data_IF_103106997321
#
_entry.id   IF_103106997321
#
_cell.length_a   1.000
_cell.length_b   1.000
_cell.length_c   1.000
_cell.angle_alpha   90.00
_cell.angle_beta   90.00
_cell.angle_gamma   90.00
#
_symmetry.space_group_name_H-M   'P 1'
#
loop_
_entity.id
_entity.type
_entity.pdbx_description
1 polymer ?
#
# COMPACT_ATOMS: atom_id res chain seq x y z
N UNK A 1 17.10 8.70 6.71
CA UNK A 1 16.19 8.87 5.52
C UNK A 1 15.21 7.96 5.03
N UNK A 2 14.10 7.79 4.44
CA UNK A 2 13.74 7.18 3.59
C UNK A 2 13.90 6.94 2.29
N UNK A 3 13.88 6.37 1.28
CA UNK A 3 14.30 6.77 -0.08
C UNK A 3 13.01 6.36 -0.27
N UNK A 4 12.13 6.81 -1.14
CA UNK A 4 10.90 6.46 -2.20
C UNK A 4 11.08 5.13 -2.82
N UNK A 5 12.31 4.72 -3.70
CA UNK A 5 12.96 3.73 -4.14
C UNK A 5 12.44 2.21 -3.32
N UNK A 6 12.80 2.64 -1.73
CA UNK A 6 12.56 1.17 -1.27
C UNK A 6 10.87 0.46 -0.71
N UNK A 7 10.27 1.90 -0.93
CA UNK A 7 9.06 2.24 -0.70
C UNK A 7 8.46 1.37 -1.98
N UNK A 8 8.66 1.95 -3.28
CA UNK A 8 8.05 1.72 -4.57
C UNK A 8 8.60 0.15 -5.04
N UNK A 9 9.73 -0.38 -4.26
CA UNK A 9 10.04 -1.83 -4.22
C UNK A 9 9.22 -2.65 -3.22
N UNK A 10 9.09 -2.13 -2.35
CA UNK A 10 7.95 -2.75 -1.65
C UNK A 10 6.42 -2.82 -2.19
N UNK A 11 5.97 -2.30 -2.70
CA UNK A 11 4.72 -1.90 -3.64
C UNK A 11 4.73 -3.31 -4.69
N UNK A 12 5.85 -3.10 -5.25
CA UNK A 12 6.22 -3.86 -6.23
C UNK A 12 6.32 -5.46 -5.91
N UNK A 13 6.80 -5.47 -4.69
CA UNK A 13 6.93 -7.02 -4.60
C UNK A 13 5.75 -7.68 -4.00
N UNK A 14 4.94 -6.68 -3.07
CA UNK A 14 3.62 -6.83 -2.61
C UNK A 14 2.75 -7.37 -3.84
N UNK A 15 2.56 -6.30 -4.64
CA UNK A 15 1.72 -6.64 -6.08
C UNK A 15 2.01 -8.40 -6.59
N UNK A 16 2.56 -9.11 -6.19
CA UNK A 16 2.92 -10.82 -6.67
C UNK A 16 1.46 -11.31 -5.72
N UNK A 17 0.57 -10.55 -4.93
CA UNK A 17 -0.27 -11.41 -4.48
C UNK A 17 -1.62 -11.49 -5.73
N UNK A 18 -2.27 -12.49 -5.21
CA UNK A 18 -3.80 -12.42 -6.28
C UNK A 18 -4.70 -11.56 -6.29
N UNK A 19 -4.82 -10.41 -5.05
CA UNK A 19 -5.53 -9.15 -5.30
C UNK A 19 -5.01 -8.22 -6.78
N UNK A 20 -4.34 -8.31 -6.83
CA UNK A 20 -2.99 -7.19 -8.11
C UNK A 20 -3.12 -7.99 -9.48
N UNK A 21 -3.31 -9.51 -8.88
CA UNK A 21 -2.66 -10.20 -10.13
C UNK A 21 -4.50 -10.12 -10.61
N UNK A 22 -5.51 -10.05 -10.45
CA UNK A 22 -6.56 -10.06 -10.62
C UNK A 22 -7.61 -8.38 -10.73
N UNK A 23 -6.80 -7.85 -10.75
CA UNK A 23 -7.07 -6.48 -10.62
C UNK A 23 -6.15 -5.85 -12.17
N UNK A 24 -5.25 -6.66 -12.57
CA UNK A 24 -4.82 -6.60 -13.99
C UNK A 24 -4.86 -7.19 -15.08
N UNK A 25 -6.32 -5.52 -15.64
CA UNK A 25 -6.51 -5.88 -16.97
C UNK A 25 -4.67 -5.16 -17.41
N UNK A 26 -4.10 -5.33 -18.35
CA UNK A 26 -2.81 -4.96 -18.76
C UNK A 26 -2.56 -3.62 -18.65
N UNK A 27 -3.36 -2.40 -18.56
CA UNK A 27 -3.89 -0.91 -18.52
C UNK A 27 -4.08 -0.79 -16.55
N UNK A 28 -4.38 -1.83 -15.83
CA UNK A 28 -4.55 -1.31 -14.55
C UNK A 28 -2.91 -1.02 -14.09
N UNK A 29 -2.15 -1.45 -13.94
CA UNK A 29 -0.60 -0.98 -13.52
C UNK A 29 0.19 -0.11 -14.45
N UNK A 30 -0.08 0.41 -15.77
CA UNK A 30 0.09 1.11 -16.79
C UNK A 30 0.03 2.54 -15.98
N UNK A 31 -1.31 2.55 -15.51
CA UNK A 31 -1.69 3.88 -14.49
C UNK A 31 -1.42 3.63 -13.05
N UNK A 32 -0.58 3.58 -12.46
CA UNK A 32 0.07 3.69 -11.28
C UNK A 32 0.95 4.63 -10.94
N UNK A 33 0.55 6.20 -11.77
CA UNK A 33 1.15 7.12 -11.93
C UNK A 33 1.20 8.02 -10.33
N UNK A 34 1.92 9.12 -10.24
CA UNK A 34 1.82 9.55 -8.62
C UNK A 34 0.73 10.05 -8.09
N UNK A 35 -0.26 10.66 -9.51
CA UNK A 35 -1.03 11.10 -9.41
C UNK A 35 -2.25 9.93 -8.58
N UNK A 36 -2.08 8.46 -9.35
CA UNK A 36 -3.40 7.43 -8.77
C UNK A 36 -2.88 7.00 -6.91
N UNK A 37 -1.41 7.21 -6.84
CA UNK A 37 -1.11 6.56 -5.74
C UNK A 37 -1.67 7.95 -4.67
N UNK A 38 -1.59 8.95 -4.81
CA UNK A 38 -2.12 10.12 -4.29
C UNK A 38 -3.60 10.50 -4.17
N UNK A 39 -4.78 10.44 -5.02
CA UNK A 39 -5.71 9.89 -5.07
C UNK A 39 -5.98 8.78 -3.96
N UNK A 40 -6.12 7.66 -4.36
CA UNK A 40 -5.96 6.30 -3.58
C UNK A 40 -5.31 6.49 -1.56
N UNK A 41 -4.39 6.93 -1.41
CA UNK A 41 -3.74 7.12 -0.61
C UNK A 41 -3.96 8.64 0.57
N UNK A 42 -4.55 9.21 -0.40
CA UNK A 42 -5.77 10.59 0.42
C UNK A 42 -7.12 9.47 0.35
N UNK A 43 -7.29 9.17 -0.56
CA UNK A 43 -8.96 8.62 0.34
C UNK A 43 -8.93 7.69 1.04
N UNK A 44 -8.05 6.69 1.42
CA UNK A 44 -7.59 5.54 2.32
C UNK A 44 -7.67 6.77 4.01
N UNK A 45 -6.81 8.01 3.75
CA UNK A 45 -6.73 8.60 4.97
C UNK A 45 -8.23 9.19 5.47
N UNK A 46 -9.02 9.72 4.30
CA UNK A 46 -10.27 10.23 4.55
C UNK A 46 -11.07 9.39 5.47
N UNK A 47 -10.63 7.70 5.34
CA UNK A 47 -11.29 6.74 6.00
C UNK A 47 -10.66 6.44 7.69
N UNK A 48 -9.07 7.03 8.28
CA UNK A 48 -8.39 7.27 8.84
C UNK A 48 -8.26 8.39 9.31
N UNK A 49 -8.86 8.97 9.91
CA UNK A 49 -9.20 10.33 10.76
C UNK A 49 -7.61 10.23 11.59
N UNK A 50 -6.90 10.91 11.90
CA UNK A 50 -5.41 11.40 12.55
C UNK A 50 -4.30 10.62 12.39
N UNK A 51 -4.41 9.89 11.13
CA UNK A 51 -2.98 8.83 10.61
C UNK A 51 -2.02 10.02 9.61
N UNK A 52 -0.66 10.09 10.39
CA UNK A 52 0.32 10.70 10.13
C UNK A 52 1.56 9.71 9.43
N UNK A 53 2.64 10.43 8.40
CA UNK A 53 3.32 9.48 7.75
C UNK A 53 4.51 8.83 9.18
N UNK A 54 4.43 9.39 10.14
CA UNK A 54 5.32 8.89 11.01
C UNK A 54 4.51 7.73 11.69
N UNK A 55 3.60 7.93 12.02
CA UNK A 55 2.54 6.69 12.85
C UNK A 55 2.56 5.39 11.41
N UNK A 56 1.92 5.68 10.28
CA UNK A 56 2.41 4.26 8.82
C UNK A 56 3.41 4.23 9.18
N UNK A 57 4.64 4.81 8.84
CA UNK A 57 5.32 4.27 9.04
C UNK A 57 5.88 3.52 9.90
N UNK A 58 5.69 3.60 11.54
CA UNK A 58 6.04 2.55 12.62
C UNK A 58 4.84 1.54 12.39
N UNK A 59 3.67 1.85 11.77
CA UNK A 59 3.13 0.75 11.28
C UNK A 59 3.86 -0.58 10.87
N UNK A 60 3.84 -0.18 9.15
CA UNK A 60 4.36 -0.96 8.46
C UNK A 60 5.54 -1.39 8.51
N UNK A 61 6.75 -0.55 9.25
CA UNK A 61 7.92 -0.68 9.03
C UNK A 61 8.76 -0.82 10.44
N UNK A 62 7.83 -1.66 11.54
CA UNK A 62 8.25 -1.39 13.08
C UNK A 62 10.32 -1.71 13.31
N UNK A 63 10.88 -2.92 11.90
CA UNK A 63 11.83 -3.19 12.51
C UNK A 63 13.15 -2.45 11.62
N UNK A 64 12.55 -1.33 10.96
CA UNK A 64 13.04 -0.72 10.13
C UNK A 64 12.65 -1.19 8.70
N UNK A 65 12.98 -0.03 7.19
CA UNK A 65 12.37 -0.22 5.88
C UNK A 65 13.45 -1.32 5.66
N UNK A 66 13.35 -2.23 4.15
CA UNK A 66 14.00 -2.40 3.41
C UNK A 66 13.34 -4.13 2.72
N UNK A 67 14.27 -4.52 2.15
CA UNK A 67 13.88 -5.99 1.55
C UNK A 67 13.21 -6.46 2.68
N UNK A 68 14.00 -7.00 4.20
CA UNK A 68 13.21 -7.56 4.92
C UNK A 68 12.25 -7.66 5.45
N UNK A 69 11.34 -6.48 4.91
CA UNK A 69 10.20 -6.00 5.80
C UNK A 69 9.16 -6.52 4.49
N UNK A 70 9.33 -6.88 3.88
CA UNK A 70 8.66 -7.50 2.76
C UNK A 70 7.54 -8.90 2.66
N UNK A 71 8.46 -9.78 2.93
CA UNK A 71 7.61 -10.88 3.66
C UNK A 71 6.54 -10.82 4.79
N UNK A 72 6.79 -10.02 5.99
CA UNK A 72 5.80 -9.53 6.82
C UNK A 72 4.69 -8.58 6.24
N UNK A 73 4.98 -7.71 5.23
CA UNK A 73 4.59 -6.66 4.60
C UNK A 73 2.83 -7.81 3.64
N UNK A 74 3.26 -8.79 3.24
CA UNK A 74 2.72 -9.66 2.31
C UNK A 74 2.05 -10.91 3.09
N UNK A 75 2.35 -11.26 4.61
CA UNK A 75 1.38 -11.73 5.19
C UNK A 75 0.59 -11.12 5.75
N UNK A 76 1.17 -9.74 6.13
CA UNK A 76 -0.10 -8.84 6.55
C UNK A 76 -1.36 -8.74 5.72
N UNK A 77 -0.94 -8.43 4.55
CA UNK A 77 -1.68 -8.09 3.40
C UNK A 77 -2.59 -9.28 3.33
N UNK A 78 -2.13 -10.37 3.12
CA UNK A 78 -3.17 -11.85 2.89
C UNK A 78 -4.12 -12.02 4.12
N UNK A 79 -3.19 -11.75 5.39
CA UNK A 79 -4.38 -11.23 6.45
C UNK A 79 -5.36 -10.94 6.76
N UNK A 80 -4.97 -9.25 6.15
CA UNK A 80 -5.89 -8.93 6.05
C UNK A 80 -7.46 -8.72 4.75
N UNK A 81 -6.69 -9.54 3.91
CA UNK A 81 -7.98 -10.22 3.10
C UNK A 81 -8.94 -11.27 3.34
N UNK A 82 -8.33 -12.21 4.28
CA UNK A 82 -8.71 -12.94 4.94
C UNK A 82 -9.88 -13.13 6.24
N UNK A 83 -9.73 -11.62 6.54
CA UNK A 83 -10.15 -11.03 7.89
C UNK A 83 -11.41 -10.30 6.85
N UNK A 84 -11.23 -10.11 5.94
CA UNK A 84 -12.30 -8.80 5.17
C UNK A 84 -11.92 -7.35 5.18
N UNK A 85 -10.51 -7.41 5.76
CA UNK A 85 -10.47 -6.06 6.34
C UNK A 85 -9.86 -5.11 4.69
N UNK A 86 -10.45 -4.64 3.78
CA UNK A 86 -10.50 -4.53 2.38
C UNK A 86 -11.06 -3.12 2.59
N UNK A 87 -10.25 -2.21 1.57
CA UNK A 87 -10.21 -0.83 1.22
C UNK A 87 -10.47 -0.80 -0.53
N UNK A 88 -12.17 -0.41 -0.65
CA UNK A 88 -12.64 -0.45 -2.50
C UNK A 88 -12.13 1.21 -2.36
N UNK A 89 -12.05 1.38 -3.70
CA UNK A 89 -11.58 2.89 -4.66
C UNK A 89 -11.35 2.35 -5.86
N UNK A 90 -13.00 2.91 -6.33
CA UNK A 90 -13.39 3.30 -7.78
C UNK A 90 -12.62 1.86 -8.65
N UNK A 91 -13.42 0.45 -7.66
CA UNK A 91 -13.16 -0.82 -8.44
C UNK A 91 -11.98 -1.44 -7.94
N UNK A 92 -11.05 -0.78 -7.39
CA UNK A 92 -9.74 -1.76 -6.66
C UNK A 92 -10.43 -2.20 -5.44
N UNK A 93 -9.92 -3.08 -5.09
CA UNK A 93 -9.94 -4.03 -3.83
C UNK A 93 -8.68 -4.33 -3.31
N UNK A 94 -8.21 -3.61 -1.94
CA UNK A 94 -7.08 -3.46 -1.76
C UNK A 94 -7.01 -3.97 -0.71
N UNK A 95 -5.80 -4.43 -0.08
CA UNK A 95 -5.64 -4.57 1.80
C UNK A 95 -5.94 -3.18 2.39
N UNK A 96 -5.88 -3.62 3.84
CA UNK A 96 -6.05 -2.17 4.71
C UNK A 96 -4.34 -1.69 4.76
N UNK A 97 -3.40 -2.87 4.56
CA UNK A 97 -2.08 -2.56 4.46
C UNK A 97 -1.74 -2.05 2.82
N UNK A 98 -2.14 -2.19 1.90
CA UNK A 98 -2.23 -1.89 1.03
C UNK A 98 -2.42 -0.44 0.76
N UNK A 99 -3.38 -0.05 1.56
CA UNK A 99 -3.96 1.12 1.56
C UNK A 99 -3.09 2.27 2.34
N UNK A 100 -2.49 1.36 3.30
CA UNK A 100 -1.57 1.84 4.34
C UNK A 100 -0.10 2.50 3.43
N UNK A 101 0.47 1.73 2.78
CA UNK A 101 1.39 1.52 1.73
C UNK A 101 1.46 3.02 1.15
N UNK A 102 -0.14 3.22 -0.01
CA UNK A 102 -0.52 4.39 -0.94
C UNK A 102 -0.17 5.40 -0.04
N UNK A 103 -0.88 5.36 1.24
CA UNK A 103 -1.29 6.57 2.09
C UNK A 103 0.00 7.24 2.63
N UNK A 104 0.53 6.44 2.41
CA UNK A 104 2.39 6.69 3.43
C UNK A 104 3.39 7.24 2.07
N UNK A 105 2.96 6.72 1.23
CA UNK A 105 3.66 6.82 -0.18
C UNK A 105 3.04 8.69 -0.33
N UNK A 106 1.90 9.01 -0.28
CA UNK A 106 1.12 10.40 -0.82
C UNK A 106 1.62 10.96 0.01
N UNK A 107 2.24 11.04 1.35
CA UNK A 107 2.83 11.90 2.32
C UNK A 107 4.11 12.51 1.82
N UNK A 108 4.78 11.63 0.74
CA UNK A 108 6.49 11.81 0.82
C UNK A 108 7.08 12.30 -0.97
N UNK A 109 5.80 12.23 -1.36
CA UNK A 109 5.57 13.55 -2.38
C UNK A 109 6.07 15.03 -2.09
#
# INVERSE_FOLDING_TARGET
MTSRRDLLAALVALAATPALARAATPDAFAGLDAGAVQRIGKAWRELHPNVTAAVLARRLFPVGRGLAALPRLRDQAATDFRKGSVFAYRGWRLSDTEGALLALLSFET
#
